data_IF_920720273754
#
_entry.id   IF_920720273754
#
_cell.length_a   1.000
_cell.length_b   1.000
_cell.length_c   1.000
_cell.angle_alpha   90.00
_cell.angle_beta   90.00
_cell.angle_gamma   90.00
#
_symmetry.space_group_name_H-M   'P 1'
#
loop_
_entity.id
_entity.type
_entity.pdbx_description
1 polymer ?
#
# COMPACT_ATOMS: atom_id res chain seq x y z
N UNK A 1 -49.14 -11.16 31.45
CA UNK A 1 -49.06 -10.02 31.47
C UNK A 1 -48.14 -9.75 30.65
N UNK A 2 -48.79 -9.09 29.05
CA UNK A 2 -47.69 -8.68 28.16
C UNK A 2 -47.05 -7.76 28.09
N UNK A 3 -45.69 -7.74 28.04
CA UNK A 3 -44.64 -6.50 28.02
C UNK A 3 -44.25 -6.49 26.83
N UNK A 4 -44.75 -4.97 25.88
CA UNK A 4 -44.72 -4.93 24.72
C UNK A 4 -42.82 -4.51 24.49
N UNK A 5 -42.07 -5.22 23.51
CA UNK A 5 -40.99 -4.59 23.48
C UNK A 5 -40.80 -3.81 22.41
N UNK A 6 -40.82 -2.32 22.24
CA UNK A 6 -40.49 -1.65 21.28
C UNK A 6 -38.98 -1.43 20.42
N UNK A 7 -39.93 -1.87 19.19
CA UNK A 7 -38.74 -2.51 18.04
C UNK A 7 -38.68 -0.61 17.13
N UNK A 8 -37.07 -0.31 17.23
CA UNK A 8 -36.58 1.02 17.34
C UNK A 8 -36.03 0.52 15.54
N UNK A 9 -36.40 0.88 14.66
CA UNK A 9 -35.62 0.87 13.27
C UNK A 9 -35.18 1.85 13.05
N UNK A 10 -33.86 1.79 13.28
CA UNK A 10 -33.04 2.77 12.74
C UNK A 10 -32.50 2.80 11.06
N UNK A 11 -33.22 3.61 10.57
CA UNK A 11 -33.72 4.08 8.78
C UNK A 11 -31.83 4.66 8.83
N UNK A 12 -31.15 3.87 8.25
CA UNK A 12 -30.08 4.76 7.31
C UNK A 12 -30.16 5.39 6.39
N UNK A 13 -30.23 6.54 6.08
CA UNK A 13 -30.25 7.56 5.21
C UNK A 13 -28.89 7.44 4.33
N UNK A 14 -28.66 6.78 3.50
CA UNK A 14 -27.80 6.70 2.33
C UNK A 14 -27.38 8.30 1.84
N UNK A 15 -26.47 8.98 2.16
CA UNK A 15 -26.05 10.47 1.79
C UNK A 15 -25.31 9.83 0.43
N UNK A 16 -25.86 9.87 -0.54
CA UNK A 16 -25.14 9.73 -2.07
C UNK A 16 -24.51 10.66 -1.99
N UNK A 17 -22.48 11.22 -1.78
CA UNK A 17 -22.33 12.08 -2.15
C UNK A 17 -22.28 12.58 -3.85
N UNK A 18 -23.11 13.34 -4.22
CA UNK A 18 -22.48 13.97 -5.60
C UNK A 18 -21.62 14.42 -5.90
N UNK A 19 -20.61 14.15 -6.28
CA UNK A 19 -19.64 14.89 -6.60
C UNK A 19 -20.11 16.10 -7.79
N UNK A 20 -19.98 17.26 -6.72
CA UNK A 20 -20.01 18.59 -7.51
C UNK A 20 -19.31 19.30 -8.63
N UNK A 21 -19.13 19.19 -9.37
CA UNK A 21 -18.44 19.52 -11.22
C UNK A 21 -18.31 21.03 -10.42
N UNK A 22 -17.28 21.52 -10.00
CA UNK A 22 -17.02 23.36 -9.63
C UNK A 22 -17.82 23.99 -11.18
N UNK A 23 -18.99 24.37 -10.69
CA UNK A 23 -19.37 25.35 -11.90
C UNK A 23 -18.85 26.73 -11.71
N UNK A 24 -17.86 26.95 -13.14
CA UNK A 24 -17.32 27.88 -13.35
C UNK A 24 -18.20 29.57 -13.07
N UNK A 25 -17.75 30.37 -11.82
CA UNK A 25 -19.33 31.78 -11.82
C UNK A 25 -18.98 32.31 -12.88
N UNK A 26 -19.72 33.22 -13.86
CA UNK A 26 -19.94 34.07 -14.87
C UNK A 26 -19.05 35.14 -14.14
N UNK A 27 -18.00 35.03 -15.25
CA UNK A 27 -17.77 36.90 -14.67
C UNK A 27 -18.39 38.02 -15.29
N UNK A 28 -19.13 39.38 -14.52
CA UNK A 28 -20.10 40.37 -15.54
C UNK A 28 -18.78 41.45 -15.85
N UNK A 29 -18.99 41.30 -17.20
CA UNK A 29 -18.27 42.45 -17.58
C UNK A 29 -19.63 44.01 -17.70
N UNK A 30 -19.22 44.84 -17.35
CA UNK A 30 -19.87 46.09 -17.83
C UNK A 30 -20.23 46.37 -18.48
N UNK A 31 -20.66 45.34 -19.59
CA UNK A 31 -21.12 45.73 -20.96
C UNK A 31 -22.10 44.61 -20.91
N UNK A 32 -22.91 44.32 -20.44
CA UNK A 32 -24.32 43.56 -20.58
C UNK A 32 -24.51 42.18 -21.32
N UNK A 33 -23.38 41.76 -22.16
CA UNK A 33 -23.30 40.58 -23.00
C UNK A 33 -22.42 39.41 -22.41
N UNK A 34 -23.44 38.13 -22.19
CA UNK A 34 -22.84 37.34 -21.50
C UNK A 34 -22.14 36.70 -23.07
N UNK A 35 -20.83 36.67 -23.16
CA UNK A 35 -19.98 35.60 -24.00
C UNK A 35 -19.99 34.06 -23.32
N UNK A 36 -20.72 33.46 -23.66
CA UNK A 36 -20.35 31.92 -23.70
C UNK A 36 -19.27 31.59 -24.07
N UNK A 37 -18.00 31.52 -23.40
CA UNK A 37 -17.35 31.16 -24.00
C UNK A 37 -17.37 29.33 -24.63
N UNK A 38 -17.31 29.33 -25.82
CA UNK A 38 -17.95 28.05 -26.31
C UNK A 38 -16.94 26.86 -26.06
N UNK A 39 -17.23 25.97 -25.28
CA UNK A 39 -16.45 24.51 -24.41
C UNK A 39 -16.11 24.28 -26.16
N UNK A 40 -14.81 24.25 -25.51
CA UNK A 40 -13.98 23.57 -26.93
C UNK A 40 -14.31 21.83 -26.39
N UNK A 41 -14.69 21.33 -27.61
CA UNK A 41 -14.57 19.94 -27.74
C UNK A 41 -13.08 18.97 -27.43
N UNK A 42 -13.47 17.67 -26.89
CA UNK A 42 -12.27 16.91 -26.84
C UNK A 42 -11.22 17.17 -27.58
N UNK A 43 -11.94 17.04 -28.78
CA UNK A 43 -11.62 16.60 -30.49
C UNK A 43 -10.55 18.14 -30.34
N UNK A 44 -11.18 19.04 -30.45
CA UNK A 44 -10.65 20.46 -30.49
C UNK A 44 -9.45 20.59 -29.45
N UNK A 45 -9.78 20.32 -27.90
CA UNK A 45 -8.70 20.58 -27.29
C UNK A 45 -7.37 19.53 -27.63
N UNK A 46 -7.61 18.31 -28.27
CA UNK A 46 -6.57 17.38 -28.54
C UNK A 46 -5.81 17.86 -29.72
N UNK A 47 -6.61 18.88 -30.84
CA UNK A 47 -5.53 19.52 -32.06
C UNK A 47 -4.95 20.71 -31.48
N UNK A 48 -5.24 20.89 -30.71
CA UNK A 48 -4.47 22.12 -29.45
C UNK A 48 -3.12 21.07 -28.82
N UNK A 49 -3.14 20.29 -28.78
CA UNK A 49 -1.76 19.46 -28.29
C UNK A 49 -2.13 18.76 -26.72
N UNK A 50 -3.32 19.52 -26.43
CA UNK A 50 -4.10 18.48 -25.34
C UNK A 50 -3.86 16.90 -25.08
N UNK A 51 -3.22 16.02 -24.82
CA UNK A 51 -2.72 14.79 -24.63
C UNK A 51 -4.18 14.15 -23.72
N UNK A 52 -4.65 14.93 -22.42
CA UNK A 52 -5.53 14.00 -22.02
C UNK A 52 -6.93 14.57 -23.01
N UNK A 53 -7.08 15.69 -23.41
CA UNK A 53 -8.13 15.73 -24.25
C UNK A 53 -8.18 14.57 -25.25
N UNK A 54 -7.00 13.94 -26.01
CA UNK A 54 -7.01 13.17 -27.08
C UNK A 54 -7.57 11.82 -26.29
N UNK A 55 -7.04 11.41 -25.28
CA UNK A 55 -7.38 10.71 -24.58
C UNK A 55 -9.28 10.09 -24.13
N UNK A 56 -9.76 11.33 -23.92
CA UNK A 56 -11.25 11.58 -23.68
C UNK A 56 -11.87 11.19 -25.11
N UNK A 57 -11.02 12.26 -26.38
CA UNK A 57 -11.59 11.81 -27.38
C UNK A 57 -11.76 10.67 -28.39
N UNK A 58 -10.66 10.08 -27.82
CA UNK A 58 -10.23 8.42 -28.45
C UNK A 58 -11.07 7.87 -28.47
N UNK A 59 -11.03 7.53 -26.81
CA UNK A 59 -12.19 6.90 -25.91
C UNK A 59 -14.02 7.16 -26.58
N UNK A 60 -14.59 8.06 -26.94
CA UNK A 60 -15.59 8.83 -27.35
C UNK A 60 -15.78 7.96 -28.61
N UNK A 61 -14.74 8.18 -29.89
CA UNK A 61 -14.70 7.92 -31.10
C UNK A 61 -14.05 6.12 -30.82
N UNK A 62 -13.87 5.33 -29.94
CA UNK A 62 -14.07 4.23 -29.36
C UNK A 62 -15.22 3.25 -29.07
N UNK A 63 -16.38 4.29 -28.62
CA UNK A 63 -17.67 3.80 -28.30
C UNK A 63 -18.39 4.05 -29.93
N UNK A 64 -18.11 4.61 -30.50
CA UNK A 64 -18.59 4.40 -31.99
C UNK A 64 -18.08 3.74 -32.54
N UNK A 65 -16.93 2.97 -32.60
CA UNK A 65 -16.67 2.54 -33.36
C UNK A 65 -16.87 0.63 -33.99
N UNK A 66 -17.93 0.32 -33.15
CA UNK A 66 -18.90 -0.75 -33.16
C UNK A 66 -19.97 -0.27 -34.60
N UNK A 67 -20.23 1.26 -35.25
CA UNK A 67 -21.36 1.75 -35.68
C UNK A 67 -20.43 1.84 -36.97
N UNK A 68 -19.44 2.97 -36.72
CA UNK A 68 -18.49 3.15 -37.87
C UNK A 68 -17.24 2.88 -37.73
N UNK A 69 -16.52 2.30 -38.96
CA UNK A 69 -15.63 1.89 -39.38
C UNK A 69 -14.30 3.40 -39.43
N UNK A 70 -14.74 4.28 -39.78
CA UNK A 70 -14.32 5.23 -39.69
C UNK A 70 -13.76 5.60 -38.09
N UNK A 71 -14.69 5.23 -37.39
CA UNK A 71 -14.55 6.20 -35.79
C UNK A 71 -13.36 4.49 -35.16
N UNK A 72 -13.22 3.88 -35.91
CA UNK A 72 -11.89 2.96 -35.50
C UNK A 72 -10.51 3.29 -35.49
N UNK A 73 -10.62 4.17 -36.74
CA UNK A 73 -9.44 4.46 -37.53
C UNK A 73 -8.98 6.03 -36.55
N UNK A 74 -10.52 6.77 -36.11
CA UNK A 74 -9.86 8.26 -35.43
C UNK A 74 -9.60 7.71 -34.15
N UNK A 75 -10.44 6.31 -33.34
CA UNK A 75 -10.35 6.04 -32.17
C UNK A 75 -8.71 5.57 -31.98
N UNK A 76 -8.26 4.72 -32.84
CA UNK A 76 -6.35 4.40 -32.63
C UNK A 76 -5.53 5.83 -32.90
N UNK A 77 -5.38 6.41 -33.64
CA UNK A 77 -4.80 7.62 -33.89
C UNK A 77 -5.17 8.66 -32.51
N UNK A 78 -5.91 8.96 -31.94
CA UNK A 78 -6.10 9.79 -30.54
C UNK A 78 -5.52 9.01 -30.02
N UNK A 79 -6.09 7.78 -29.33
CA UNK A 79 -5.49 7.02 -28.51
C UNK A 79 -3.78 6.72 -28.31
N UNK A 80 -2.99 6.85 -29.72
CA UNK A 80 -1.75 6.58 -29.95
C UNK A 80 -1.41 8.27 -29.92
N UNK A 81 -1.98 9.25 -30.38
CA UNK A 81 -1.47 10.39 -29.78
C UNK A 81 -1.25 10.89 -28.32
N UNK A 82 -2.27 10.42 -27.98
CA UNK A 82 -2.20 10.38 -26.08
C UNK A 82 -1.42 9.93 -25.39
N UNK A 83 -1.17 8.63 -26.13
CA UNK A 83 0.03 7.58 -25.73
C UNK A 83 1.30 7.99 -25.57
N UNK A 84 2.03 8.44 -26.73
CA UNK A 84 3.15 9.14 -27.01
C UNK A 84 3.47 10.57 -26.89
N UNK A 85 2.20 11.22 -26.14
CA UNK A 85 2.17 12.08 -25.25
C UNK A 85 2.11 11.97 -23.72
N UNK A 86 2.21 10.13 -23.04
CA UNK A 86 2.81 10.37 -21.92
C UNK A 86 1.32 10.05 -20.75
N UNK A 87 0.39 9.91 -21.65
CA UNK A 87 -0.44 9.37 -20.75
C UNK A 87 -0.59 7.78 -20.75
N UNK A 88 -0.80 7.41 -19.48
CA UNK A 88 -0.23 5.99 -19.20
C UNK A 88 -1.73 5.29 -19.49
N UNK A 89 -2.76 5.52 -19.18
CA UNK A 89 -4.36 5.18 -19.49
C UNK A 89 -4.31 5.08 -21.24
N UNK A 90 -4.47 5.93 -21.81
CA UNK A 90 -4.42 5.66 -23.23
C UNK A 90 -3.29 4.65 -24.01
N UNK A 91 -2.22 4.53 -23.26
CA UNK A 91 -1.58 3.41 -23.66
C UNK A 91 -1.31 2.03 -23.27
N UNK A 92 -2.44 2.13 -22.33
CA UNK A 92 -3.14 0.72 -21.46
C UNK A 92 -4.56 0.36 -22.63
N UNK A 93 -4.95 1.24 -22.50
CA UNK A 93 -6.35 1.11 -23.58
C UNK A 93 -5.58 0.58 -24.79
N UNK A 94 -5.05 1.27 -25.51
CA UNK A 94 -3.77 0.89 -26.84
C UNK A 94 -3.57 -0.38 -26.99
N UNK A 95 -2.77 -0.61 -26.11
CA UNK A 95 -2.14 -2.09 -25.58
C UNK A 95 -3.20 -3.18 -25.32
N UNK A 96 -4.31 -2.80 -24.77
CA UNK A 96 -4.87 -3.88 -24.56
C UNK A 96 -6.30 -4.12 -25.92
N UNK A 97 -6.12 -3.58 -26.17
CA UNK A 97 -7.13 -3.43 -28.13
C UNK A 97 -6.02 -4.29 -29.09
N UNK A 98 -5.12 -3.87 -29.25
CA UNK A 98 -4.48 -4.19 -30.32
C UNK A 98 -3.88 -5.69 -29.27
N UNK A 99 -4.27 -6.39 -27.87
CA UNK A 99 -3.82 -8.10 -27.18
C UNK A 99 -5.38 -8.72 -28.09
N UNK A 100 -6.61 -7.87 -27.88
CA UNK A 100 -7.95 -8.64 -28.04
C UNK A 100 -8.16 -8.91 -29.37
N UNK A 101 -7.37 -8.02 -29.97
CA UNK A 101 -7.76 -7.84 -31.56
C UNK A 101 -9.90 -7.63 -31.81
N UNK A 102 -10.32 -7.10 -30.86
CA UNK A 102 -11.58 -6.43 -31.18
C UNK A 102 -12.08 -5.86 -31.78
N UNK A 103 -11.29 -4.51 -31.86
CA UNK A 103 -11.83 -3.49 -32.36
C UNK A 103 -10.69 -2.69 -33.51
N UNK A 104 -9.45 -3.40 -33.28
CA UNK A 104 -7.94 -3.31 -34.24
C UNK A 104 -7.86 -4.56 -34.79
N UNK A 105 -7.02 -4.46 -35.38
CA UNK A 105 -6.57 -5.93 -35.81
C UNK A 105 -5.31 -6.15 -35.13
N UNK A 106 -5.40 -7.12 -33.97
CA UNK A 106 -4.28 -7.89 -33.26
C UNK A 106 -2.63 -7.56 -33.72
N UNK A 107 -2.02 -7.12 -32.59
CA UNK A 107 -0.65 -6.74 -33.10
C UNK A 107 -0.28 -6.89 -31.40
N UNK A 108 0.42 -8.16 -31.60
CA UNK A 108 0.90 -9.07 -29.88
C UNK A 108 2.42 -8.06 -29.67
N UNK A 109 3.11 -7.56 -30.68
CA UNK A 109 4.05 -6.73 -30.80
C UNK A 109 3.83 -5.54 -30.47
N UNK A 110 3.11 -4.57 -30.79
CA UNK A 110 2.92 -3.18 -30.55
C UNK A 110 2.29 -2.92 -29.34
N UNK A 111 0.88 -4.43 -28.98
CA UNK A 111 0.41 -4.25 -27.42
C UNK A 111 1.45 -4.26 -26.78
N UNK A 112 2.64 -5.15 -26.62
CA UNK A 112 3.41 -5.66 -25.17
C UNK A 112 4.27 -4.28 -25.10
N UNK A 113 4.31 -3.45 -26.57
CA UNK A 113 5.43 -1.88 -26.57
C UNK A 113 4.89 -0.87 -25.60
N UNK A 114 3.41 -0.83 -25.71
CA UNK A 114 2.20 0.09 -25.56
C UNK A 114 2.24 -0.27 -24.10
N UNK A 115 1.85 -1.22 -23.31
CA UNK A 115 1.55 -1.79 -22.26
C UNK A 115 3.56 -1.55 -21.37
N UNK A 116 4.19 -1.67 -21.93
CA UNK A 116 4.99 -1.60 -21.11
C UNK A 116 5.92 0.04 -21.31
N UNK A 117 5.19 0.68 -22.23
CA UNK A 117 4.88 2.48 -21.78
C UNK A 117 4.14 2.87 -20.75
N UNK A 118 2.83 2.40 -21.00
CA UNK A 118 2.32 2.59 -19.41
C UNK A 118 2.78 2.05 -18.41
N UNK A 119 3.29 0.61 -18.08
CA UNK A 119 3.83 0.79 -16.75
C UNK A 119 5.06 1.25 -16.45
N UNK A 120 5.48 1.50 -17.73
CA UNK A 120 6.71 2.87 -17.10
C UNK A 120 6.34 4.00 -16.48
N UNK A 121 5.28 4.48 -17.50
CA UNK A 121 4.31 5.36 -16.54
C UNK A 121 3.58 5.76 -15.02
N UNK A 122 4.01 4.30 -14.67
CA UNK A 122 3.14 3.89 -13.45
C UNK A 122 1.79 3.34 -13.30
N UNK A 123 1.50 2.84 -14.55
CA UNK A 123 0.27 2.78 -14.67
C UNK A 123 -0.01 0.97 -14.08
N UNK A 124 0.08 0.51 -13.09
CA UNK A 124 -0.16 -1.11 -12.22
C UNK A 124 -0.57 -1.60 -12.76
N UNK A 125 -1.96 -1.27 -13.57
CA UNK A 125 -2.67 -2.28 -14.26
C UNK A 125 -1.54 -3.39 -15.80
N UNK A 126 -1.69 -2.34 -16.17
CA UNK A 126 -0.55 -2.80 -17.62
C UNK A 126 0.68 -3.09 -17.18
N UNK A 127 1.46 -3.27 -15.82
CA UNK A 127 2.54 -3.98 -15.46
C UNK A 127 1.94 -5.35 -15.09
N UNK A 128 0.91 -5.49 -14.57
CA UNK A 128 0.22 -6.95 -14.29
C UNK A 128 -0.28 -7.45 -15.52
N UNK A 129 -0.72 -6.74 -16.81
CA UNK A 129 -0.67 -6.84 -17.68
C UNK A 129 0.19 -7.94 -18.58
N UNK A 130 1.54 -7.38 -18.21
CA UNK A 130 3.02 -7.57 -18.69
C UNK A 130 3.31 -8.73 -17.82
N UNK A 131 3.14 -8.86 -16.86
CA UNK A 131 3.31 -10.03 -15.51
C UNK A 131 2.59 -10.98 -16.31
N UNK A 132 1.02 -11.09 -16.57
CA UNK A 132 0.30 -12.56 -17.27
C UNK A 132 1.03 -12.66 -18.31
N UNK A 133 1.67 -12.06 -19.29
CA UNK A 133 2.10 -12.36 -20.59
C UNK A 133 3.34 -13.33 -20.27
N UNK A 134 4.40 -13.32 -19.11
CA UNK A 134 5.59 -13.39 -19.05
C UNK A 134 5.17 -14.56 -18.57
N UNK A 135 4.61 -14.65 -17.46
CA UNK A 135 3.66 -16.02 -16.60
C UNK A 135 3.33 -17.37 -17.84
N UNK A 136 2.11 -16.57 -18.89
CA UNK A 136 1.53 -17.66 -20.03
C UNK A 136 3.03 -18.32 -20.73
N UNK A 137 4.33 -17.58 -20.81
CA UNK A 137 5.75 -17.99 -21.48
C UNK A 137 6.68 -18.33 -20.31
N UNK A 138 6.13 -19.01 -19.20
CA UNK A 138 7.08 -19.34 -18.24
C UNK A 138 8.46 -19.04 -18.04
N UNK A 139 8.84 -17.38 -18.34
CA UNK A 139 9.60 -16.58 -18.00
C UNK A 139 9.66 -15.83 -16.59
N UNK A 140 10.23 -16.75 -15.98
CA UNK A 140 10.17 -16.10 -14.28
C UNK A 140 11.15 -14.70 -13.79
N UNK A 141 12.18 -14.51 -14.95
CA UNK A 141 13.04 -13.24 -15.02
C UNK A 141 12.26 -11.95 -15.49
N UNK A 142 11.28 -12.18 -16.86
CA UNK A 142 10.29 -11.39 -17.07
C UNK A 142 9.03 -10.57 -16.35
N UNK A 143 8.72 -11.97 -15.62
CA UNK A 143 7.60 -11.78 -14.30
C UNK A 143 7.66 -11.24 -13.13
N UNK A 144 9.54 -10.94 -12.63
CA UNK A 144 10.04 -10.30 -11.51
C UNK A 144 10.36 -9.05 -11.87
N UNK A 145 10.82 -8.63 -13.23
CA UNK A 145 11.15 -7.29 -13.51
C UNK A 145 9.87 -6.88 -13.36
N UNK A 146 8.46 -7.04 -13.91
CA UNK A 146 7.40 -6.76 -13.77
C UNK A 146 6.44 -6.21 -13.17
N UNK A 147 7.00 -7.25 -11.64
CA UNK A 147 6.03 -7.47 -10.80
C UNK A 147 7.13 -6.22 -9.72
N UNK A 148 8.21 -6.03 -9.81
CA UNK A 148 9.13 -5.06 -8.94
C UNK A 148 8.10 -3.80 -9.46
N UNK A 149 8.06 -3.39 -10.94
CA UNK A 149 7.29 -2.22 -11.83
C UNK A 149 5.84 -2.01 -11.37
N UNK A 150 5.37 -2.95 -10.83
CA UNK A 150 3.77 -3.01 -10.25
C UNK A 150 3.96 -2.76 -8.86
N UNK A 151 5.10 -3.35 -7.82
CA UNK A 151 5.18 -2.80 -6.80
C UNK A 151 5.35 -1.53 -6.86
N UNK A 152 6.35 -0.83 -7.46
CA UNK A 152 6.32 0.66 -7.71
C UNK A 152 5.54 1.60 -7.87
N UNK A 153 4.69 0.93 -8.45
CA UNK A 153 3.66 1.75 -9.40
C UNK A 153 2.35 1.39 -8.17
N UNK A 154 2.71 0.95 -6.89
CA UNK A 154 1.45 0.89 -6.02
C UNK A 154 1.07 -0.62 -5.43
N UNK A 155 1.15 -1.36 -5.84
CA UNK A 155 0.82 -3.00 -6.38
C UNK A 155 1.26 -3.55 -5.09
N UNK A 156 0.78 -3.50 -3.68
CA UNK A 156 1.16 -4.48 -2.68
C UNK A 156 1.32 -5.90 -2.75
N UNK A 157 0.50 -6.78 -3.37
CA UNK A 157 0.29 -8.03 -4.24
C UNK A 157 1.41 -8.32 -5.22
N UNK A 158 1.59 -7.01 -6.15
CA UNK A 158 2.75 -7.59 -6.65
C UNK A 158 4.14 -7.37 -6.38
N UNK A 159 4.76 -6.68 -4.80
CA UNK A 159 5.65 -6.40 -3.94
C UNK A 159 6.14 -8.15 -3.12
N UNK A 160 5.08 -8.61 -2.84
CA UNK A 160 5.09 -10.07 -2.27
C UNK A 160 5.25 -11.12 -2.99
N UNK A 161 4.27 -11.32 -4.68
CA UNK A 161 4.75 -12.40 -5.44
C UNK A 161 6.54 -11.97 -6.11
N UNK A 162 6.81 -10.39 -6.07
CA UNK A 162 8.47 -10.24 -6.54
C UNK A 162 9.39 -10.84 -5.58
N UNK A 163 9.03 -10.94 -4.16
CA UNK A 163 9.94 -11.14 -3.32
C UNK A 163 9.87 -12.77 -3.42
N UNK A 164 8.96 -13.52 -3.49
CA UNK A 164 8.46 -14.79 -3.16
C UNK A 164 8.65 -15.50 -4.77
N UNK A 165 9.14 -14.98 -5.50
CA UNK A 165 10.04 -15.14 -6.48
C UNK A 165 11.41 -14.94 -6.64
N UNK A 166 11.86 -14.25 -6.09
CA UNK A 166 13.47 -13.54 -6.44
C UNK A 166 13.74 -13.34 -4.77
N UNK A 167 13.60 -14.21 -3.83
CA UNK A 167 13.83 -14.35 -2.70
C UNK A 167 15.42 -13.27 -1.96
N UNK A 168 16.37 -13.44 -3.08
CA UNK A 168 17.50 -12.77 -2.77
C UNK A 168 17.39 -10.90 -3.94
N UNK A 169 16.35 -10.85 -3.76
CA UNK A 169 15.94 -9.53 -4.79
C UNK A 169 15.90 -8.27 -4.33
N UNK A 170 15.86 -7.26 -4.45
CA UNK A 170 15.65 -5.95 -3.84
C UNK A 170 14.56 -5.97 -2.79
N UNK A 171 15.55 -5.60 -1.85
CA UNK A 171 15.40 -5.21 -0.23
C UNK A 171 13.86 -4.26 -0.29
N UNK A 172 13.99 -3.37 -1.56
CA UNK A 172 13.23 -2.40 -2.03
C UNK A 172 11.62 -2.26 -1.80
N UNK A 173 11.58 -3.82 -2.54
CA UNK A 173 10.26 -4.47 -2.64
C UNK A 173 9.25 -4.75 -1.22
N UNK A 174 10.24 -5.59 -0.22
CA UNK A 174 9.98 -5.78 1.30
C UNK A 174 9.41 -4.95 1.64
N UNK A 175 10.73 -3.53 1.67
CA UNK A 175 10.34 -2.20 2.55
C UNK A 175 9.02 -1.80 1.83
N UNK A 176 8.74 -1.47 0.51
CA UNK A 176 7.32 -0.70 -0.10
C UNK A 176 6.30 -2.05 0.49
N UNK A 177 6.58 -3.34 0.36
CA UNK A 177 5.16 -4.16 1.08
C UNK A 177 4.98 -4.21 2.49
N UNK A 178 5.77 -3.64 3.20
CA UNK A 178 5.89 -3.54 5.06
C UNK A 178 5.21 -2.08 4.72
N UNK A 179 5.16 -0.90 4.09
CA UNK A 179 4.62 0.06 3.80
C UNK A 179 3.14 0.33 3.56
N UNK A 180 2.85 -0.57 2.54
CA UNK A 180 1.72 -1.01 2.61
C UNK A 180 0.82 -2.08 3.64
N UNK A 181 1.39 -2.02 4.71
CA UNK A 181 0.83 -2.41 5.98
C UNK A 181 0.80 -3.88 6.00
N UNK A 182 1.93 -4.65 4.96
CA UNK A 182 2.05 -6.43 5.47
C UNK A 182 2.84 -6.54 6.58
N UNK A 183 2.32 -6.63 7.60
CA UNK A 183 2.96 -7.24 8.70
C UNK A 183 4.49 -8.45 8.42
N UNK A 184 4.05 -9.57 7.56
CA UNK A 184 4.85 -10.46 7.23
C UNK A 184 6.73 -9.54 6.73
N UNK A 185 5.80 -8.58 5.39
CA UNK A 185 6.91 -7.94 4.78
C UNK A 185 7.48 -6.96 6.07
N UNK A 186 7.53 -6.67 6.83
CA UNK A 186 7.44 -5.59 7.79
C UNK A 186 8.92 -6.52 8.69
N UNK A 187 8.00 -7.48 8.83
CA UNK A 187 9.45 -8.63 9.79
C UNK A 187 10.07 -9.03 9.44
N UNK A 188 10.08 -9.47 7.58
CA UNK A 188 11.69 -10.08 6.92
C UNK A 188 12.20 -8.48 6.34
N UNK A 189 11.60 -7.53 6.34
CA UNK A 189 12.44 -5.96 6.00
C UNK A 189 13.39 -5.62 7.02
N UNK A 190 12.30 -5.63 8.87
CA UNK A 190 13.34 -5.56 10.23
C UNK A 190 14.66 -6.75 10.37
N UNK A 191 14.05 -8.23 9.97
CA UNK A 191 15.58 -9.52 10.15
C UNK A 191 16.10 -9.01 9.20
N UNK A 192 16.46 -8.40 7.85
CA UNK A 192 17.26 -8.15 6.93
C UNK A 192 17.94 -7.66 7.24
N UNK A 193 17.50 -6.16 7.86
CA UNK A 193 18.35 -4.93 8.30
C UNK A 193 19.02 -5.53 9.16
N UNK A 194 18.68 -6.18 10.15
CA UNK A 194 19.24 -6.46 11.83
C UNK A 194 20.31 -7.57 11.38
N UNK A 195 20.12 -8.68 10.24
CA UNK A 195 21.27 -9.65 9.96
C UNK A 195 22.40 -8.94 8.73
N UNK A 196 22.22 -8.02 7.77
CA UNK A 196 22.58 -7.69 7.31
C UNK A 196 22.61 -8.58 5.97
N UNK A 197 21.30 -9.18 5.84
CA UNK A 197 20.78 -10.18 4.97
C UNK A 197 20.20 -9.14 3.90
N UNK A 198 21.21 -9.44 2.56
CA UNK A 198 20.53 -8.76 1.54
C UNK A 198 20.33 -7.25 1.43
N UNK A 199 20.73 -6.68 2.74
CA UNK A 199 21.09 -5.39 2.81
C UNK A 199 22.66 -5.40 3.51
N UNK A 200 22.78 -4.04 4.06
CA UNK A 200 23.71 -3.67 4.48
C UNK A 200 23.01 -3.33 5.97
N UNK A 201 24.07 -4.49 7.49
CA UNK A 201 23.17 -3.65 8.63
C UNK A 201 23.13 -2.54 8.72
N UNK A 202 21.56 -2.13 9.40
CA UNK A 202 20.95 -0.89 10.11
C UNK A 202 20.35 -1.01 10.80
N UNK A 203 20.57 -1.22 12.62
CA UNK A 203 20.55 -1.68 13.51
C UNK A 203 19.09 -0.49 13.87
N UNK A 204 18.75 1.16 13.27
CA UNK A 204 18.20 1.61 13.30
C UNK A 204 17.11 1.59 12.31
N UNK A 205 17.15 0.98 10.98
CA UNK A 205 16.28 0.61 9.77
C UNK A 205 15.44 -0.80 10.64
N UNK A 206 16.23 -1.90 11.09
CA UNK A 206 15.62 -2.77 11.58
C UNK A 206 14.70 -2.75 13.32
N UNK A 207 14.91 -1.81 13.81
CA UNK A 207 14.33 -0.85 14.91
C UNK A 207 12.96 -0.35 14.42
N UNK A 208 13.10 0.54 13.07
CA UNK A 208 11.86 1.17 12.78
C UNK A 208 10.40 0.15 12.23
N UNK A 209 11.12 -0.90 11.49
CA UNK A 209 10.89 -2.07 11.16
C UNK A 209 10.26 -3.03 11.85
N UNK A 210 10.41 -3.71 13.00
CA UNK A 210 10.16 -4.29 14.22
C UNK A 210 9.41 -3.29 14.54
N UNK A 211 9.47 -2.06 14.83
CA UNK A 211 8.32 -1.03 15.86
C UNK A 211 7.40 -1.75 15.04
N UNK A 212 6.89 -1.35 13.48
CA UNK A 212 5.91 -0.93 12.49
C UNK A 212 5.22 -2.69 12.53
N UNK A 213 5.84 -3.74 12.76
CA UNK A 213 4.96 -5.09 12.79
C UNK A 213 5.03 -4.95 13.96
N UNK A 214 5.17 -4.72 14.51
CA UNK A 214 4.46 -4.61 16.31
C UNK A 214 3.12 -3.91 16.33
N UNK A 215 3.30 -2.72 15.65
CA UNK A 215 1.68 -2.29 15.35
C UNK A 215 0.70 -2.84 14.50
N UNK A 216 1.36 -3.79 13.31
CA UNK A 216 0.59 -4.71 13.09
C UNK A 216 0.20 -5.75 13.59
N UNK A 217 0.07 -5.77 14.97
CA UNK A 217 0.00 -7.34 15.82
C UNK A 217 0.63 -7.82 16.08
N UNK A 218 2.17 -7.59 15.28
CA UNK A 218 3.52 -9.45 15.91
C UNK A 218 4.15 -8.95 17.02
N UNK A 219 3.30 -9.55 17.64
CA UNK A 219 3.91 -9.52 19.42
C UNK A 219 5.30 -9.73 19.51
N UNK A 220 6.28 -10.91 18.95
CA UNK A 220 7.50 -10.99 18.62
C UNK A 220 7.92 -9.68 18.41
N UNK A 221 7.78 -8.75 17.42
CA UNK A 221 8.59 -7.70 16.97
C UNK A 221 8.37 -6.54 18.06
N UNK A 222 7.43 -6.62 18.80
CA UNK A 222 7.05 -6.12 20.28
C UNK A 222 7.68 -6.06 20.93
N UNK A 223 8.50 -7.04 21.15
CA UNK A 223 9.46 -8.04 22.24
C UNK A 223 10.87 -7.59 22.03
N UNK A 224 11.37 -7.88 20.30
CA UNK A 224 12.56 -7.30 20.13
C UNK A 224 12.76 -5.78 20.09
N UNK A 225 11.66 -4.90 19.49
CA UNK A 225 11.75 -3.83 19.61
C UNK A 225 12.01 -2.91 21.35
N UNK A 226 11.17 -3.46 22.15
CA UNK A 226 11.65 -3.50 23.41
C UNK A 226 13.15 -3.59 23.74
N UNK A 227 13.52 -4.68 23.58
CA UNK A 227 14.76 -4.77 24.41
C UNK A 227 16.16 -4.00 22.89
N UNK A 228 15.65 -3.59 21.78
CA UNK A 228 16.04 -2.57 21.19
C UNK A 228 16.28 -1.49 22.02
N UNK A 229 15.04 -0.99 22.47
CA UNK A 229 14.98 0.37 23.14
C UNK A 229 15.93 -0.09 24.48
N UNK A 230 15.83 -0.99 25.07
CA UNK A 230 16.23 -1.19 26.71
C UNK A 230 18.11 -1.23 26.32
N UNK A 231 18.42 -1.92 24.87
CA UNK A 231 19.74 -2.10 25.04
C UNK A 231 20.53 -0.53 24.56
N UNK A 232 19.73 0.10 23.64
CA UNK A 232 20.09 1.22 22.68
C UNK A 232 20.22 0.78 21.51
N UNK A 233 20.20 -0.23 21.08
CA UNK A 233 20.68 -1.25 19.65
C UNK A 233 20.03 -0.15 18.65
N UNK A 234 20.61 0.20 17.44
CA UNK A 234 19.32 0.69 16.41
C UNK A 234 19.17 2.72 16.98
N UNK A 235 19.12 2.66 18.19
CA UNK A 235 18.38 4.25 19.18
C UNK A 235 19.32 4.70 20.39
N UNK A 236 19.02 5.63 21.25
CA UNK A 236 19.65 5.44 22.48
C UNK A 236 18.69 4.90 23.25
N UNK A 237 19.54 4.58 24.38
CA UNK A 237 18.77 3.00 25.30
C UNK A 237 17.97 4.19 25.80
N UNK A 238 16.33 3.78 26.49
CA UNK A 238 15.30 4.58 26.92
C UNK A 238 14.60 3.00 27.25
N UNK A 239 14.80 3.06 28.44
CA UNK A 239 13.83 2.53 29.61
C UNK A 239 12.58 2.27 29.10
N UNK A 240 12.35 3.74 29.68
CA UNK A 240 10.80 4.28 29.35
C UNK A 240 10.01 3.50 28.17
N UNK A 241 10.57 4.08 27.19
CA UNK A 241 10.07 3.36 25.67
C UNK A 241 10.18 2.00 25.85
N UNK A 242 11.46 1.18 26.23
CA UNK A 242 10.92 -0.48 26.43
C UNK A 242 10.31 -0.62 27.34
N UNK A 243 9.61 -0.19 28.12
CA UNK A 243 8.64 -0.51 28.81
C UNK A 243 7.66 -0.21 27.87
N UNK A 244 7.21 0.64 26.95
CA UNK A 244 6.00 0.72 26.41
C UNK A 244 5.37 -0.49 25.43
N UNK A 245 6.90 -1.05 24.71
CA UNK A 245 6.84 -1.81 23.39
C UNK A 245 6.90 -3.14 24.50
N UNK A 246 7.35 -3.55 25.43
CA UNK A 246 7.23 -4.80 26.28
C UNK A 246 5.56 -4.40 26.83
N UNK A 247 5.04 -3.38 27.03
CA UNK A 247 3.62 -3.76 27.36
C UNK A 247 2.80 -3.90 26.33
N UNK A 248 3.05 -3.90 25.13
CA UNK A 248 2.65 -3.88 23.76
C UNK A 248 2.25 -5.38 23.58
N UNK A 249 3.88 -5.82 23.87
CA UNK A 249 4.30 -7.73 23.84
C UNK A 249 3.08 -8.12 25.06
N UNK A 250 3.06 -7.77 26.04
CA UNK A 250 2.44 -8.33 27.13
C UNK A 250 0.90 -8.54 27.13
N UNK A 251 0.51 -7.48 26.41
CA UNK A 251 -0.83 -7.46 26.07
C UNK A 251 -1.58 -8.58 24.96
N UNK A 252 -0.42 -8.63 24.25
CA UNK A 252 -0.71 -9.71 23.44
C UNK A 252 0.07 -10.65 23.74
N UNK A 253 -0.28 -11.30 24.30
CA UNK A 253 -0.26 -12.85 26.01
C UNK A 253 1.74 -12.94 25.52
N UNK A 254 2.71 -12.11 25.08
CA UNK A 254 4.06 -12.68 25.26
C UNK A 254 4.25 -12.47 26.87
N UNK A 255 3.84 -13.82 27.57
CA UNK A 255 4.39 -13.32 29.37
C UNK A 255 5.25 -13.33 29.84
N UNK A 256 6.69 -13.54 28.91
CA UNK A 256 7.96 -13.26 28.98
C UNK A 256 8.11 -11.60 28.86
N UNK A 257 7.55 -10.79 28.34
CA UNK A 257 7.66 -9.43 28.51
C UNK A 257 6.73 -8.73 29.89
N UNK A 258 5.60 -9.18 29.64
CA UNK A 258 5.05 -8.92 31.28
C UNK A 258 6.25 -9.44 32.81
N UNK A 259 6.68 -10.28 32.45
CA UNK A 259 7.83 -10.55 33.51
C UNK A 259 8.74 -9.91 33.89
N UNK A 260 9.66 -9.26 32.03
CA UNK A 260 10.57 -8.28 31.91
C UNK A 260 10.07 -6.94 32.67
N UNK A 261 8.64 -6.21 32.35
CA UNK A 261 8.18 -5.14 32.70
C UNK A 261 8.27 -5.35 34.63
N UNK A 262 8.09 -6.52 35.29
CA UNK A 262 7.90 -6.68 36.42
C UNK A 262 9.48 -6.75 37.17
N UNK A 263 10.42 -6.92 36.29
CA UNK A 263 11.91 -7.21 36.77
C UNK A 263 12.34 -5.68 36.94
N UNK A 264 11.96 -4.94 36.05
CA UNK A 264 12.75 -3.42 35.71
C UNK A 264 12.14 -2.75 36.43
N UNK A 265 10.72 -2.50 37.04
CA UNK A 265 10.12 -2.00 38.15
C UNK A 265 10.82 -2.50 39.52
N UNK A 266 11.34 -3.58 39.87
CA UNK A 266 11.82 -4.41 41.20
C UNK A 266 12.83 -3.68 41.25
N UNK A 267 13.84 -3.78 39.60
CA UNK A 267 15.33 -3.01 40.43
C UNK A 267 14.95 -1.76 39.81
N UNK A 268 14.59 -1.27 39.46
CA UNK A 268 14.75 0.55 39.03
C UNK A 268 15.72 0.83 37.80
N UNK A 269 15.51 -0.30 36.86
CA UNK A 269 16.68 -0.12 36.25
C UNK A 269 16.07 0.91 34.87
N UNK A 270 17.24 2.50 35.18
CA UNK A 270 16.75 2.98 34.24
C UNK A 270 15.36 3.79 34.44
N UNK A 271 14.64 3.44 35.32
CA UNK A 271 13.48 4.17 36.00
C UNK A 271 13.31 3.70 37.50
N UNK A 272 12.12 4.89 38.12
CA UNK A 272 11.89 5.00 39.33
C UNK A 272 11.81 3.57 39.81
N UNK A 273 12.28 2.85 41.17
CA UNK A 273 12.03 1.35 41.41
C UNK A 273 10.37 1.41 41.87
N UNK A 274 9.09 0.39 41.43
CA UNK A 274 8.23 0.36 41.56
C UNK A 274 7.51 -0.85 42.04
N UNK A 275 7.68 -1.41 43.25
CA UNK A 275 7.16 -2.48 43.57
C UNK A 275 5.85 -2.79 43.64
N UNK A 276 5.03 -2.42 43.40
CA UNK A 276 3.20 -2.08 42.99
C UNK A 276 3.04 -2.72 42.00
N UNK A 277 4.17 -1.86 41.21
CA UNK A 277 3.76 -2.12 39.32
C UNK A 277 4.55 -3.64 39.15
N UNK A 278 5.57 -3.96 39.82
CA UNK A 278 6.53 -5.07 39.79
C UNK A 278 5.43 -6.42 40.07
N UNK A 279 4.50 -5.81 40.72
CA UNK A 279 3.87 -7.10 41.49
C UNK A 279 2.66 -7.22 40.79
N UNK A 280 2.41 -6.65 40.10
CA UNK A 280 1.26 -6.34 39.12
C UNK A 280 1.75 -6.84 37.42
N UNK A 281 2.95 -6.76 37.44
CA UNK A 281 3.03 -7.54 36.12
C UNK A 281 3.56 -9.13 36.16
N UNK A 282 4.15 -9.29 37.50
CA UNK A 282 4.52 -10.52 37.83
C UNK A 282 3.15 -11.23 38.13
N UNK A 283 2.26 -10.93 38.63
CA UNK A 283 0.63 -10.99 38.68
C UNK A 283 0.15 -11.93 37.34
N UNK A 284 0.62 -11.03 36.05
CA UNK A 284 -0.09 -11.02 34.83
C UNK A 284 0.85 -12.53 34.28
N UNK A 285 2.03 -11.88 34.60
CA UNK A 285 2.78 -13.57 34.28
C UNK A 285 2.78 -14.75 34.66
N UNK A 286 2.33 -14.97 36.07
CA UNK A 286 2.14 -15.84 37.28
C UNK A 286 1.07 -16.73 36.09
N UNK A 287 -0.19 -15.81 36.60
CA UNK A 287 -1.46 -15.67 36.26
C UNK A 287 -1.39 -16.97 34.37
N UNK A 288 -0.48 -16.16 34.07
CA UNK A 288 -0.73 -16.69 32.47
C UNK A 288 0.23 -18.26 32.22
N UNK A 289 1.09 -18.33 33.18
CA UNK A 289 1.50 -19.87 33.27
C UNK A 289 3.02 -19.64 33.27
N UNK A 290 3.90 -18.42 33.56
CA UNK A 290 4.74 -18.41 33.53
C UNK A 290 5.48 -18.42 34.95
N UNK A 291 5.44 -19.51 35.42
CA UNK A 291 5.87 -19.54 37.12
C UNK A 291 7.11 -19.29 37.47
N UNK A 292 8.32 -18.48 37.01
CA UNK A 292 9.19 -17.34 37.36
C UNK A 292 8.49 -16.78 37.72
N UNK A 293 8.11 -16.09 37.77
CA UNK A 293 7.13 -15.03 38.15
C UNK A 293 6.31 -15.20 39.49
N UNK A 294 5.55 -16.28 39.81
CA UNK A 294 4.83 -16.15 40.92
C UNK A 294 5.68 -16.27 42.30
N UNK A 295 6.42 -16.35 42.21
CA UNK A 295 7.40 -16.05 43.72
C UNK A 295 7.57 -14.34 43.93
N UNK A 296 7.58 -13.92 42.79
CA UNK A 296 7.79 -12.00 42.99
C UNK A 296 6.48 -12.00 42.55
N UNK A 297 5.26 -12.32 42.80
CA UNK A 297 3.94 -11.55 42.35
C UNK A 297 3.27 -11.27 43.78
N UNK A 298 4.16 -11.32 44.81
CA UNK A 298 3.75 -11.00 46.20
C UNK A 298 2.44 -11.82 46.57
N UNK A 299 2.71 -13.04 45.99
CA UNK A 299 1.38 -14.08 46.59
C UNK A 299 2.18 -15.07 47.45
N UNK A 300 2.55 -14.71 48.82
CA UNK A 300 2.61 -15.68 50.03
C UNK A 300 1.42 -17.11 49.94
#
# INVERSE_FOLDING_TARGET
MFKKTTLIMLTFAASALSAAVPQALPEVTSSGTMTMTARTTPSEACAQGDNQACLVAGLQALSEAKQRESAKADAKRLLTLACDGKVAEACRHLGTLLKTGDVFKADPVESLNRLKMACDLQDQRSCNLIVDHYDEKHDEKGMVTYLGKACEAGDDNACMRAVALDPNGNIEWVVRACEFGRMDACLDAATRFDKGEQAKEDPTAALKYYEKACQLENAPSCMIAAQMHESGRGTQANMTKAIEWYDKACQRRMVRACARIGDIYLAGEGIEKDIKKSHFYHNIACATGYRASCSKAGRE
#
